data_IF_055582582793
#
_entry.id   IF_055582582793
#
_cell.length_a   1.000
_cell.length_b   1.000
_cell.length_c   1.000
_cell.angle_alpha   90.00
_cell.angle_beta   90.00
_cell.angle_gamma   90.00
#
_symmetry.space_group_name_H-M   'P 1'
#
loop_
_entity.id
_entity.type
_entity.pdbx_description
1 polymer ?
#
# COMPACT_ATOMS: atom_id res chain seq x y z
N UNK A 1 -15.15 -13.09 -6.73
CA UNK A 1 -14.03 -12.71 -7.16
C UNK A 1 -13.54 -14.81 -7.40
N UNK A 2 -13.46 -15.36 -6.13
CA UNK A 2 -13.14 -16.97 -6.24
C UNK A 2 -14.49 -17.86 -7.69
N UNK A 3 -15.36 -17.62 -7.39
CA UNK A 3 -16.67 -18.17 -8.04
C UNK A 3 -16.51 -17.75 -9.86
N UNK A 4 -15.92 -16.61 -9.97
CA UNK A 4 -15.30 -16.32 -11.15
C UNK A 4 -14.12 -16.84 -11.82
N UNK A 5 -12.88 -16.78 -10.66
CA UNK A 5 -11.77 -17.52 -11.30
C UNK A 5 -12.33 -18.67 -11.63
N UNK A 6 -12.93 -19.44 -10.56
CA UNK A 6 -13.35 -20.93 -10.74
C UNK A 6 -14.48 -21.06 -12.38
N UNK A 7 -15.27 -20.12 -12.54
CA UNK A 7 -16.12 -20.33 -13.52
C UNK A 7 -15.37 -20.35 -15.11
N UNK A 8 -14.25 -19.46 -14.91
CA UNK A 8 -13.14 -19.36 -16.04
C UNK A 8 -12.09 -19.74 -16.35
N UNK A 9 -11.47 -20.67 -15.05
CA UNK A 9 -10.10 -21.27 -15.12
C UNK A 9 -9.00 -20.61 -14.77
N UNK A 10 -9.42 -19.44 -13.99
CA UNK A 10 -8.50 -18.17 -13.77
C UNK A 10 -7.40 -18.76 -12.55
N UNK A 11 -6.13 -17.65 -12.47
CA UNK A 11 -6.12 -17.96 -11.20
C UNK A 11 -5.97 -16.52 -10.80
N UNK A 12 -5.57 -16.19 -9.29
CA UNK A 12 -5.59 -14.91 -8.37
C UNK A 12 -4.30 -14.94 -7.90
N UNK A 13 -3.44 -13.48 -8.48
CA UNK A 13 -2.86 -13.22 -7.38
C UNK A 13 -3.37 -12.12 -6.31
N UNK A 14 -3.26 -12.25 -5.27
CA UNK A 14 -3.17 -11.37 -4.46
C UNK A 14 -1.87 -10.63 -4.07
N UNK A 15 -2.04 -9.97 -4.05
CA UNK A 15 -1.16 -8.71 -3.97
C UNK A 15 -1.03 -8.09 -2.88
N UNK A 16 -0.83 -8.69 -1.46
CA UNK A 16 -0.98 -8.10 -0.31
C UNK A 16 0.41 -7.38 0.98
N UNK A 17 1.20 -6.72 0.21
CA UNK A 17 2.05 -6.29 0.26
C UNK A 17 2.13 -4.77 1.14
N UNK A 18 0.97 -4.97 1.95
CA UNK A 18 0.68 -3.93 3.10
C UNK A 18 -0.07 -4.71 3.93
N UNK A 19 -0.07 -5.92 3.39
CA UNK A 19 -0.68 -7.10 4.92
C UNK A 19 -0.46 -6.75 6.80
N UNK A 20 0.98 -5.91 6.74
CA UNK A 20 1.16 -6.17 8.11
C UNK A 20 0.59 -3.79 8.87
N UNK A 21 0.16 -3.47 7.91
CA UNK A 21 -0.88 -2.11 8.21
C UNK A 21 -1.92 -2.41 7.71
N UNK A 22 -2.73 -3.41 7.21
CA UNK A 22 -4.20 -3.21 7.50
C UNK A 22 -4.54 -4.31 8.54
N UNK A 23 -5.81 -3.93 8.99
CA UNK A 23 -6.59 -4.62 9.91
C UNK A 23 -6.40 -5.85 9.98
N UNK A 24 -6.22 -6.68 10.89
CA UNK A 24 -5.56 -7.91 11.12
C UNK A 24 -7.47 -9.13 10.70
N UNK A 25 -8.35 -8.88 11.26
CA UNK A 25 -9.48 -9.62 10.52
C UNK A 25 -10.17 -9.70 9.62
N UNK A 26 -9.48 -8.60 8.31
CA UNK A 26 -10.02 -8.20 6.52
C UNK A 26 -9.42 -9.82 6.44
N UNK A 27 -10.72 -10.71 5.60
CA UNK A 27 -10.09 -11.78 5.07
C UNK A 27 -9.15 -11.56 4.07
N UNK A 28 -8.06 -12.84 3.58
CA UNK A 28 -7.71 -13.34 2.33
C UNK A 28 -7.88 -13.88 1.69
N UNK A 29 -7.79 -13.78 0.46
CA UNK A 29 -8.48 -14.28 -0.77
C UNK A 29 -7.97 -16.05 -1.11
N UNK A 30 -6.50 -15.97 -1.05
CA UNK A 30 -6.13 -16.99 -0.48
C UNK A 30 -6.03 -17.82 0.95
N UNK A 31 -6.18 -17.11 2.12
CA UNK A 31 -7.68 -18.19 2.95
C UNK A 31 -8.09 -18.66 3.19
N UNK A 32 -9.23 -18.26 2.16
CA UNK A 32 -10.66 -18.28 1.78
C UNK A 32 -10.53 -19.64 0.45
N UNK A 33 -9.38 -19.84 -0.27
CA UNK A 33 -9.14 -20.67 -1.16
C UNK A 33 -8.50 -21.76 -0.92
N UNK A 34 -7.95 -21.85 0.25
CA UNK A 34 -7.02 -21.83 0.49
C UNK A 34 -5.37 -22.83 -0.32
N UNK A 35 -5.35 -22.15 -0.89
CA UNK A 35 -4.10 -21.69 -1.81
C UNK A 35 -4.62 -22.71 -3.66
N UNK A 36 -5.78 -23.02 -3.60
CA UNK A 36 -6.17 -23.87 -4.74
C UNK A 36 -5.85 -23.10 -5.90
N UNK A 37 -6.20 -21.94 -6.31
CA UNK A 37 -6.68 -21.03 -7.47
C UNK A 37 -5.30 -19.86 -7.47
N UNK A 38 -5.19 -19.49 -6.14
CA UNK A 38 -4.47 -18.20 -5.68
C UNK A 38 -3.25 -18.02 -5.33
N UNK A 39 -2.58 -17.04 -5.48
CA UNK A 39 -1.26 -17.00 -5.66
C UNK A 39 -1.13 -16.16 -4.61
N UNK A 40 -0.23 -15.78 -3.35
CA UNK A 40 -0.21 -14.66 -2.28
C UNK A 40 0.72 -14.36 -2.71
N UNK A 41 1.22 -13.03 -2.55
CA UNK A 41 2.45 -12.46 -2.68
C UNK A 41 2.72 -11.32 -1.79
N UNK A 42 3.38 -11.30 -0.47
CA UNK A 42 3.61 -10.29 0.43
C UNK A 42 5.37 -10.35 0.80
N UNK A 43 5.31 -9.39 1.79
CA UNK A 43 7.01 -9.15 1.75
C UNK A 43 6.85 -8.52 3.45
N UNK A 44 8.16 -7.72 3.65
CA UNK A 44 8.50 -7.25 5.16
C UNK A 44 8.90 -5.65 4.35
N UNK A 45 9.19 -4.99 3.44
CA UNK A 45 9.67 -4.20 2.75
C UNK A 45 8.86 -2.64 3.38
N UNK A 46 7.44 -2.95 3.65
CA UNK A 46 6.38 -1.72 4.08
C UNK A 46 6.86 -1.96 5.71
N UNK A 47 6.62 -3.05 6.14
CA UNK A 47 6.59 -2.51 7.86
C UNK A 47 7.71 -2.47 8.45
N UNK A 48 9.08 -3.50 8.18
CA UNK A 48 10.45 -3.21 8.62
C UNK A 48 11.40 -2.08 7.41
N UNK A 49 11.91 -2.31 6.72
CA UNK A 49 12.61 -1.67 5.40
C UNK A 49 13.00 -2.78 4.04
N UNK A 50 12.93 -1.62 3.20
CA UNK A 50 12.84 -2.31 2.03
C UNK A 50 14.27 -2.52 1.40
N UNK A 51 15.52 -2.09 2.09
CA UNK A 51 16.83 -2.46 1.85
C UNK A 51 16.92 -4.02 2.26
N UNK A 52 16.17 -4.55 2.82
CA UNK A 52 16.64 -6.04 3.31
C UNK A 52 16.16 -6.89 1.85
N UNK A 53 15.36 -6.46 1.01
CA UNK A 53 14.70 -7.25 -0.13
C UNK A 53 14.31 -8.63 0.19
N UNK A 54 13.50 -8.44 1.12
CA UNK A 54 12.89 -10.27 1.85
C UNK A 54 11.37 -9.74 1.31
N UNK A 55 10.51 -10.83 0.98
CA UNK A 55 9.52 -10.87 0.74
C UNK A 55 8.97 -12.42 0.24
N UNK A 56 7.86 -12.82 0.53
CA UNK A 56 7.54 -14.10 0.22
C UNK A 56 6.23 -14.50 -0.94
N UNK A 57 6.05 -15.33 -1.17
CA UNK A 57 4.37 -15.94 -2.21
C UNK A 57 4.05 -17.03 -1.45
N UNK A 58 3.15 -17.48 -1.24
CA UNK A 58 2.24 -18.93 -1.20
C UNK A 58 1.41 -18.84 -2.33
N UNK A 59 1.80 -20.29 -2.99
CA UNK A 59 1.05 -20.94 -4.07
C UNK A 59 0.50 -21.90 -4.21
N UNK A 60 0.05 -22.42 -5.23
CA UNK A 60 -0.70 -23.71 -5.42
C UNK A 60 0.53 -25.00 -5.62
N UNK A 61 0.58 -25.78 -4.89
CA UNK A 61 1.74 -26.80 -4.54
C UNK A 61 1.99 -27.19 -6.03
N UNK A 62 1.27 -26.81 -7.60
CA UNK A 62 1.82 -27.66 -8.77
C UNK A 62 2.22 -26.63 -9.68
N UNK A 63 2.42 -25.38 -9.45
CA UNK A 63 3.06 -23.83 -9.60
C UNK A 63 4.32 -24.03 -8.99
N UNK A 64 4.90 -24.71 -7.78
CA UNK A 64 5.70 -24.27 -6.77
C UNK A 64 7.17 -24.81 -7.16
N UNK A 65 7.25 -25.36 -8.54
CA UNK A 65 8.60 -26.01 -8.28
C UNK A 65 8.88 -24.78 -9.52
N UNK A 66 7.77 -24.77 -10.57
CA UNK A 66 7.75 -23.74 -11.72
C UNK A 66 8.74 -22.09 -11.41
N UNK A 67 8.07 -21.70 -10.28
CA UNK A 67 8.23 -20.70 -9.47
C UNK A 67 9.70 -20.72 -8.84
N UNK A 68 10.01 -21.42 -8.14
CA UNK A 68 11.36 -21.47 -7.64
C UNK A 68 12.48 -21.91 -9.14
N UNK A 69 12.36 -22.33 -10.13
CA UNK A 69 13.04 -22.55 -11.45
C UNK A 69 13.05 -20.83 -11.95
N UNK A 70 12.13 -20.60 -11.68
CA UNK A 70 11.59 -18.56 -12.39
C UNK A 70 12.75 -17.91 -11.03
N UNK A 71 12.82 -18.23 -10.05
CA UNK A 71 13.39 -17.37 -9.14
C UNK A 71 14.69 -17.75 -9.50
N UNK A 72 15.54 -19.23 -9.21
CA UNK A 72 16.93 -19.08 -9.98
C UNK A 72 16.69 -18.69 -10.63
N UNK A 73 16.66 -18.30 -12.06
CA UNK A 73 16.66 -17.93 -13.61
C UNK A 73 16.62 -16.33 -13.16
N UNK A 74 16.08 -16.19 -12.30
CA UNK A 74 15.47 -14.34 -12.04
C UNK A 74 16.60 -13.18 -11.20
N UNK A 75 16.57 -14.31 -9.97
CA UNK A 75 17.07 -13.27 -8.61
C UNK A 75 18.36 -14.24 -8.21
N UNK A 76 18.37 -15.26 -8.37
CA UNK A 76 18.92 -16.66 -7.73
C UNK A 76 18.58 -17.11 -6.46
N UNK A 77 19.11 -16.01 -5.59
CA UNK A 77 18.21 -16.47 -3.85
C UNK A 77 18.64 -14.80 -3.45
N UNK A 78 17.88 -14.65 -2.31
CA UNK A 78 17.74 -13.49 -0.99
C UNK A 78 18.91 -13.97 -0.51
N UNK A 79 19.40 -12.61 0.59
CA UNK A 79 21.03 -12.64 1.24
C UNK A 79 20.14 -13.59 2.55
N UNK A 80 21.66 -14.44 2.54
CA UNK A 80 21.00 -15.12 3.77
C UNK A 80 21.32 -14.58 5.21
N UNK A 81 21.88 -13.43 5.01
CA UNK A 81 21.83 -12.46 6.48
C UNK A 81 20.39 -11.79 6.53
N UNK A 82 19.81 -11.54 5.50
CA UNK A 82 18.86 -10.70 5.64
C UNK A 82 17.74 -11.60 6.26
N UNK A 83 17.54 -12.77 5.23
CA UNK A 83 16.33 -13.93 6.11
C UNK A 83 16.94 -14.25 7.65
N UNK A 84 18.26 -14.02 8.02
CA UNK A 84 18.86 -14.44 9.67
C UNK A 84 17.93 -13.07 10.37
N UNK A 85 18.27 -12.43 9.74
CA UNK A 85 17.59 -11.66 10.51
C UNK A 85 16.54 -10.86 10.74
N UNK A 86 15.67 -11.63 9.32
CA UNK A 86 14.04 -11.44 9.72
C UNK A 86 13.61 -12.44 10.33
N UNK A 87 14.28 -13.97 10.54
CA UNK A 87 13.63 -14.81 11.30
C UNK A 87 14.33 -14.88 12.35
N UNK A 88 15.28 -13.99 12.87
CA UNK A 88 15.32 -13.69 14.50
C UNK A 88 14.40 -12.90 15.06
N UNK A 89 13.50 -11.60 14.23
CA UNK A 89 12.78 -10.98 14.09
C UNK A 89 11.03 -11.27 14.57
N UNK A 90 11.35 -12.56 13.88
CA UNK A 90 10.14 -13.60 13.78
C UNK A 90 10.13 -14.40 15.10
N UNK A 91 11.16 -14.97 15.56
CA UNK A 91 11.40 -15.98 16.70
C UNK A 91 11.33 -15.29 18.08
N UNK A 92 11.70 -14.18 17.97
CA UNK A 92 11.76 -13.31 19.25
C UNK A 92 10.96 -12.72 19.44
N UNK A 93 9.29 -12.38 18.41
CA UNK A 93 7.88 -11.73 18.15
C UNK A 93 8.91 -10.09 18.02
N UNK A 94 9.74 -9.79 17.73
CA UNK A 94 10.00 -8.05 17.34
C UNK A 94 9.08 -7.29 16.14
N UNK A 95 9.02 -8.35 15.29
CA UNK A 95 8.10 -7.81 14.64
C UNK A 95 6.70 -7.90 15.23
N UNK A 96 6.21 -8.60 15.47
CA UNK A 96 4.74 -8.08 16.11
C UNK A 96 4.68 -6.98 17.07
N UNK A 97 5.76 -6.84 17.63
CA UNK A 97 5.91 -5.19 18.92
C UNK A 97 5.87 -4.46 18.15
N UNK A 98 6.99 -4.12 16.44
CA UNK A 98 6.99 -3.26 16.14
C UNK A 98 5.61 -3.08 15.20
N UNK A 99 5.07 -4.00 14.88
CA UNK A 99 3.47 -3.46 14.11
C UNK A 99 3.07 -3.17 15.06
N UNK A 100 2.83 -3.24 16.42
CA UNK A 100 1.97 -2.58 17.10
C UNK A 100 1.89 -1.37 17.13
N UNK A 101 3.30 -0.71 17.21
CA UNK A 101 3.89 0.54 17.62
C UNK A 101 3.37 1.15 16.60
N UNK A 102 3.53 0.55 15.04
CA UNK A 102 3.65 1.03 13.74
C UNK A 102 2.24 1.28 13.53
N UNK A 103 1.54 0.39 13.92
CA UNK A 103 -0.32 0.54 13.80
C UNK A 103 -0.43 2.19 14.56
N UNK A 104 -0.55 1.91 15.85
CA UNK A 104 -0.91 3.12 17.03
C UNK A 104 -0.51 4.21 16.27
N UNK A 105 0.68 4.66 16.01
CA UNK A 105 1.22 6.05 15.29
C UNK A 105 0.51 6.03 13.94
N UNK A 106 -0.04 5.26 12.89
CA UNK A 106 -0.54 5.44 11.76
C UNK A 106 -1.68 5.90 12.00
N UNK A 107 -2.56 5.33 13.16
CA UNK A 107 -3.67 5.58 13.71
C UNK A 107 -3.67 7.20 13.79
N UNK A 108 -2.91 7.57 14.66
CA UNK A 108 -3.02 8.35 15.57
C UNK A 108 -2.34 9.75 13.81
N UNK A 109 -1.71 9.07 12.84
CA UNK A 109 -1.09 10.02 12.15
C UNK A 109 -1.94 10.21 10.93
N UNK A 110 -3.50 9.41 10.73
CA UNK A 110 -4.38 9.05 9.82
C UNK A 110 -5.63 10.13 10.59
N UNK A 111 -5.45 9.81 11.87
CA UNK A 111 -6.55 10.66 12.65
C UNK A 111 -6.22 12.30 12.25
N UNK A 112 -4.82 12.54 12.36
CA UNK A 112 -4.75 13.72 11.99
C UNK A 112 -4.35 14.82 10.45
N UNK A 113 -4.26 13.98 9.79
CA UNK A 113 -4.26 14.08 8.38
C UNK A 113 -5.83 14.50 7.87
N UNK A 114 -6.69 13.40 8.58
CA UNK A 114 -7.93 13.84 8.25
C UNK A 114 -9.31 15.10 8.72
N UNK A 115 -7.95 15.17 9.91
CA UNK A 115 -8.62 16.33 10.39
C UNK A 115 -8.02 17.41 9.69
N UNK A 116 -7.03 18.02 9.31
CA UNK A 116 -6.62 18.47 8.23
C UNK A 116 -7.20 18.82 6.94
N UNK A 117 -7.24 17.80 5.94
CA UNK A 117 -8.06 17.70 4.64
C UNK A 117 -9.44 18.43 5.14
N UNK A 118 -10.09 17.97 5.84
CA UNK A 118 -10.97 18.31 6.15
C UNK A 118 -11.15 20.16 6.58
N UNK A 119 -10.48 20.26 7.10
CA UNK A 119 -10.56 21.52 8.02
C UNK A 119 -10.55 22.62 6.58
N UNK A 120 -9.58 21.93 5.78
CA UNK A 120 -9.13 23.18 4.14
C UNK A 120 -10.28 22.27 3.11
N UNK A 121 -11.29 21.73 3.83
CA UNK A 121 -12.29 22.09 2.67
C UNK A 121 -12.16 20.20 1.37
N UNK A 122 -11.57 19.58 1.56
CA UNK A 122 -10.83 18.48 0.80
C UNK A 122 -12.11 16.96 1.70
N UNK A 123 -12.26 16.11 0.79
CA UNK A 123 -13.27 15.23 1.16
C UNK A 123 -12.57 13.21 0.62
N UNK A 124 -12.56 12.67 2.11
CA UNK A 124 -12.11 11.54 1.38
C UNK A 124 -13.75 10.65 0.73
N UNK A 125 -12.76 10.17 -0.43
CA UNK A 125 -13.85 9.46 -1.10
C UNK A 125 -14.34 8.42 -0.96
N UNK A 126 -13.34 7.70 0.17
CA UNK A 126 -13.90 6.39 1.10
C UNK A 126 -13.62 6.96 2.61
N UNK A 127 -14.12 5.90 3.51
CA UNK A 127 -13.98 5.71 4.59
C UNK A 127 -12.02 5.65 5.23
N UNK A 128 -11.14 6.45 5.65
CA UNK A 128 -10.12 6.37 5.85
C UNK A 128 -9.23 4.98 6.31
N UNK A 129 -8.48 4.38 5.88
CA UNK A 129 -8.32 2.79 6.27
C UNK A 129 -6.81 2.87 6.22
N UNK A 130 -5.75 2.17 6.61
CA UNK A 130 -5.09 2.00 6.27
C UNK A 130 -3.51 3.09 5.93
N UNK A 131 -2.93 2.44 5.12
CA UNK A 131 -1.83 3.61 5.16
C UNK A 131 -1.87 4.90 3.67
N UNK A 132 -2.78 4.98 3.09
CA UNK A 132 -3.34 5.88 2.50
C UNK A 132 -4.89 6.18 2.31
N UNK A 133 -5.36 7.07 1.79
CA UNK A 133 -6.24 8.01 1.70
C UNK A 133 -6.94 8.49 0.05
N UNK A 134 -7.74 8.25 -0.22
CA UNK A 134 -8.14 8.84 -1.26
C UNK A 134 -8.99 10.07 -1.15
N UNK A 135 -8.51 11.79 -1.74
CA UNK A 135 -9.14 12.64 -1.11
C UNK A 135 -9.14 13.58 -2.46
N UNK A 136 -10.84 14.24 -2.66
CA UNK A 136 -11.31 14.82 -3.44
C UNK A 136 -10.44 16.82 -2.85
N UNK A 137 -9.83 17.45 -3.98
CA UNK A 137 -9.16 18.35 -3.60
C UNK A 137 -10.12 19.53 -4.57
N UNK A 138 -11.68 19.40 -5.46
CA UNK A 138 -12.39 19.78 -5.82
C UNK A 138 -11.60 20.34 -7.63
N UNK A 139 -10.25 20.14 -7.54
CA UNK A 139 -9.68 20.83 -9.06
C UNK A 139 -8.75 19.61 -9.58
N UNK A 140 -8.69 19.92 -10.68
CA UNK A 140 -8.19 18.77 -11.42
C UNK A 140 -6.27 18.47 -10.85
N UNK A 141 -6.54 17.27 -10.17
CA UNK A 141 -5.26 17.15 -9.58
C UNK A 141 -3.80 16.91 -10.64
N UNK A 142 -3.78 17.17 -11.59
CA UNK A 142 -2.27 17.26 -12.13
C UNK A 142 -1.77 18.50 -12.53
N UNK A 143 -2.90 19.22 -12.74
CA UNK A 143 -3.01 21.05 -12.50
C UNK A 143 -2.07 21.01 -11.09
N UNK A 144 -3.22 20.69 -10.06
CA UNK A 144 -2.44 20.87 -8.77
C UNK A 144 -1.08 20.63 -8.97
N UNK A 145 -0.57 19.03 -8.95
CA UNK A 145 0.40 18.87 -8.89
C UNK A 145 2.07 19.34 -9.86
N UNK A 146 1.77 20.44 -10.94
CA UNK A 146 2.22 21.02 -11.39
C UNK A 146 2.48 22.05 -10.84
N UNK A 147 1.41 22.56 -10.28
CA UNK A 147 1.55 24.03 -9.21
C UNK A 147 2.23 23.55 -7.78
N UNK A 148 2.42 22.82 -7.42
CA UNK A 148 3.10 22.28 -6.48
C UNK A 148 4.27 21.92 -5.87
N UNK A 149 4.73 21.35 -7.50
CA UNK A 149 5.89 20.85 -7.92
C UNK A 149 7.46 20.95 -7.05
N UNK A 150 7.58 22.40 -6.78
CA UNK A 150 8.70 23.33 -6.28
C UNK A 150 8.44 22.97 -4.69
N UNK A 151 7.60 22.60 -4.36
CA UNK A 151 7.51 22.11 -2.43
C UNK A 151 7.04 21.02 -2.07
N UNK A 152 6.14 20.29 -2.92
CA UNK A 152 5.71 19.35 -2.74
C UNK A 152 5.51 18.62 -3.75
N UNK A 153 5.58 16.71 -3.62
CA UNK A 153 5.01 15.67 -4.49
C UNK A 153 3.92 15.56 -4.10
N UNK A 154 3.18 15.59 -5.00
CA UNK A 154 1.50 14.46 -4.94
C UNK A 154 1.80 13.99 -5.62
N UNK A 155 0.52 12.92 -5.67
CA UNK A 155 0.29 11.60 -6.38
C UNK A 155 -1.28 12.15 -6.83
N UNK A 156 -1.25 12.67 -7.94
CA UNK A 156 -2.31 13.08 -9.19
C UNK A 156 -3.44 11.71 -9.50
N UNK A 157 -4.43 11.60 -9.07
CA UNK A 157 -5.70 10.80 -9.28
C UNK A 157 -5.51 9.90 -10.82
N UNK A 158 -4.73 10.71 -11.70
CA UNK A 158 -5.11 10.37 -13.05
C UNK A 158 -3.93 8.95 -13.18
N UNK A 159 -3.14 8.92 -12.42
CA UNK A 159 -1.89 7.75 -11.89
C UNK A 159 -2.49 6.61 -12.03
N UNK A 160 -3.69 6.40 -11.48
CA UNK A 160 -4.53 5.13 -11.04
C UNK A 160 -5.78 5.26 -11.82
N UNK A 161 -5.83 5.52 -13.10
CA UNK A 161 -6.42 5.03 -13.82
C UNK A 161 -6.20 4.21 -15.31
N UNK A 162 -6.21 3.03 -15.58
CA UNK A 162 -5.98 2.53 -16.87
C UNK A 162 -5.93 2.98 -18.10
N UNK A 163 -6.74 4.41 -17.45
CA UNK A 163 -6.63 5.39 -19.41
C UNK A 163 -6.59 6.91 -18.64
N UNK A 164 -5.33 7.38 -19.13
CA UNK A 164 -5.44 8.73 -18.37
C UNK A 164 -6.38 9.83 -18.49
N UNK A 165 -7.25 9.97 -17.15
CA UNK A 165 -7.94 11.02 -17.22
C UNK A 165 -7.96 11.75 -16.22
N UNK A 166 -8.78 13.16 -16.48
CA UNK A 166 -8.29 14.62 -15.57
C UNK A 166 -9.52 13.79 -14.06
N UNK A 167 -8.98 13.98 -12.44
CA UNK A 167 -8.84 13.86 -11.69
C UNK A 167 -9.06 14.95 -10.63
N UNK A 168 -10.37 14.79 -9.60
CA UNK A 168 -9.88 15.95 -8.29
C UNK A 168 -9.72 15.23 -7.54
N UNK A 169 -9.55 14.08 -7.58
CA UNK A 169 -8.85 12.55 -6.40
C UNK A 169 -7.65 13.02 -6.29
N UNK A 170 -6.66 12.65 -5.22
CA UNK A 170 -5.24 12.71 -5.22
C UNK A 170 -5.11 11.41 -4.17
N UNK A 171 -3.71 10.44 -4.28
CA UNK A 171 -3.65 9.71 -2.50
C UNK A 171 -3.09 10.67 -2.07
N UNK A 172 -3.60 10.49 -0.92
CA UNK A 172 -2.38 11.06 0.72
C UNK A 172 -2.33 9.88 1.30
N UNK A 173 -0.86 9.70 1.91
CA UNK A 173 -0.35 8.92 2.70
C UNK A 173 -0.16 9.53 3.80
N UNK A 174 -1.32 8.97 5.08
CA UNK A 174 -1.65 9.59 6.48
C UNK A 174 0.36 9.62 7.08
N UNK A 175 0.90 8.56 7.15
CA UNK A 175 2.02 8.89 7.54
C UNK A 175 3.08 10.32 7.69
N UNK A 176 2.90 10.48 6.19
CA UNK A 176 3.26 12.02 5.55
C UNK A 176 2.90 13.02 5.43
N UNK A 177 1.42 13.12 5.44
CA UNK A 177 0.49 14.20 4.64
C UNK A 177 -0.21 14.69 6.53
N UNK A 178 0.70 14.63 7.53
CA UNK A 178 0.37 15.60 8.92
C UNK A 178 1.04 17.13 8.93
N UNK A 179 1.83 17.55 7.91
CA UNK A 179 1.77 18.71 8.21
C UNK A 179 0.72 19.96 7.84
N UNK A 180 0.51 20.82 8.52
CA UNK A 180 -0.34 22.05 8.44
C UNK A 180 0.43 22.47 7.06
N UNK A 181 1.76 22.62 6.49
CA UNK A 181 2.15 23.65 6.18
C UNK A 181 2.04 22.62 4.58
N UNK A 182 2.07 21.80 4.47
CA UNK A 182 1.44 20.66 2.79
C UNK A 182 -0.10 21.45 3.02
N UNK A 183 -0.92 21.46 3.64
CA UNK A 183 -2.16 21.74 3.65
C UNK A 183 -3.05 22.84 3.35
N UNK A 184 -1.98 24.19 3.98
CA UNK A 184 -1.34 25.53 3.01
C UNK A 184 -0.79 25.63 2.13
N UNK A 185 -0.56 25.07 1.70
CA UNK A 185 0.39 24.90 0.13
C UNK A 185 -0.69 24.60 -0.48
N UNK A 186 -1.25 23.69 -0.37
CA UNK A 186 -2.21 23.37 -1.60
C UNK A 186 -3.89 23.96 -1.60
N UNK A 187 -3.85 25.16 -0.95
CA UNK A 187 -5.26 25.48 -0.74
C UNK A 187 -4.71 26.63 -1.37
N UNK A 188 -3.59 27.69 -1.50
CA UNK A 188 -2.68 28.50 -2.57
C UNK A 188 -2.33 27.98 -3.91
N UNK A 189 -2.37 26.77 -3.87
CA UNK A 189 -2.11 26.49 -5.44
C UNK A 189 -3.55 26.07 -5.72
N UNK A 190 -4.46 25.40 -5.11
CA UNK A 190 -6.04 25.64 -5.37
C UNK A 190 -6.35 26.86 -6.04
N UNK A 191 -6.03 27.77 -5.04
CA UNK A 191 -6.83 29.35 -5.64
C UNK A 191 -6.18 29.97 -6.75
N UNK A 192 -5.25 29.39 -7.29
CA UNK A 192 -4.67 29.93 -8.36
C UNK A 192 -4.78 29.11 -9.77
N UNK A 193 -5.90 28.11 -9.57
CA UNK A 193 -6.30 26.88 -10.83
C UNK A 193 -7.24 27.61 -11.12
#
# INVERSE_FOLDING_TARGET
MLQLAQGHDLHIVEDDTYAHLAPAHLPRIAALDALERTVYVSGFSKILTPAWRVGYLAAPAALVDRLIDTKLLSTLTTPALTEQALAHCLEHGLLRRHTERVLQRLEAARSRTVKLAESHGCRFATPPRGLFGWVDVGVDTERLAQAMLDEWLIAPGALFHATHRPSTLMRVNFATSQDAAFWRALDRARAGL
#
